data_IF_325941285310
#
_entry.id   IF_325941285310
#
_cell.length_a   1.000
_cell.length_b   1.000
_cell.length_c   1.000
_cell.angle_alpha   90.00
_cell.angle_beta   90.00
_cell.angle_gamma   90.00
#
_symmetry.space_group_name_H-M   'P 1'
#
loop_
_entity.id
_entity.type
_entity.pdbx_description
1 polymer ?
#
# COMPACT_ATOMS: atom_id res chain seq x y z
N UNK A 1 -32.79 4.45 14.97
CA UNK A 1 -32.23 4.61 13.62
C UNK A 1 -32.47 3.22 12.97
N UNK A 2 -32.72 2.22 12.21
CA UNK A 2 -32.86 1.15 11.36
C UNK A 2 -31.94 1.11 10.11
N UNK A 3 -31.41 1.01 9.88
CA UNK A 3 -30.07 0.24 8.66
C UNK A 3 -30.62 -1.06 8.24
N UNK A 4 -31.03 -0.42 6.95
CA UNK A 4 -31.46 -1.74 5.58
C UNK A 4 -29.99 -1.83 5.08
N UNK A 5 -29.42 -3.17 5.19
CA UNK A 5 -28.29 -3.19 3.74
C UNK A 5 -28.87 -3.93 2.78
N UNK A 6 -28.83 -3.56 1.68
CA UNK A 6 -28.75 -4.29 0.52
C UNK A 6 -27.49 -5.06 0.52
N UNK A 7 -27.62 -6.30 -0.52
CA UNK A 7 -26.26 -7.15 -0.13
C UNK A 7 -25.61 -7.13 -1.22
N UNK A 8 -25.37 -5.84 -1.40
CA UNK A 8 -24.41 -4.89 -2.87
C UNK A 8 -23.23 -5.08 -1.98
N UNK A 9 -21.82 -5.44 -3.35
CA UNK A 9 -20.71 -4.45 -2.59
C UNK A 9 -20.62 -3.01 -2.39
N UNK A 10 -20.39 -2.93 -0.96
CA UNK A 10 -20.10 -1.47 -0.73
C UNK A 10 -18.90 -0.44 -1.06
N UNK A 11 -19.03 -0.04 -1.68
CA UNK A 11 -17.62 1.21 -2.00
C UNK A 11 -17.35 1.86 -0.97
N UNK A 12 -16.57 0.98 0.04
CA UNK A 12 -15.77 2.11 1.27
C UNK A 12 -14.68 2.92 0.52
N UNK A 13 -15.18 4.43 0.29
CA UNK A 13 -14.49 5.25 -0.17
C UNK A 13 -13.56 5.99 1.26
N UNK A 14 -12.57 5.83 1.82
CA UNK A 14 -11.99 6.76 3.05
C UNK A 14 -11.12 7.99 2.18
N UNK A 15 -12.32 8.96 2.34
CA UNK A 15 -11.18 10.01 2.30
C UNK A 15 -10.35 10.57 2.98
N UNK A 16 -9.24 10.80 3.57
CA UNK A 16 -8.68 11.30 4.21
C UNK A 16 -7.66 12.48 3.86
N UNK A 17 -8.26 13.76 4.36
CA UNK A 17 -7.38 14.83 4.14
C UNK A 17 -6.18 14.74 4.71
N UNK A 18 -5.18 13.86 4.25
CA UNK A 18 -3.59 14.18 4.60
C UNK A 18 -3.39 15.22 5.15
N UNK A 19 -3.11 15.76 6.75
CA UNK A 19 -2.37 17.24 7.46
C UNK A 19 -1.19 17.12 6.87
N UNK A 20 -1.00 18.11 5.69
CA UNK A 20 0.30 18.80 5.36
C UNK A 20 1.32 19.61 6.99
N UNK A 21 2.03 18.95 7.23
CA UNK A 21 2.78 19.46 8.21
C UNK A 21 3.41 21.03 8.53
N UNK A 22 2.38 22.14 8.56
CA UNK A 22 2.72 23.66 8.86
C UNK A 22 3.59 23.94 9.96
N UNK A 23 4.84 23.25 9.39
CA UNK A 23 5.61 23.74 10.60
C UNK A 23 6.62 24.44 10.10
N UNK A 24 6.46 26.02 10.70
CA UNK A 24 6.67 27.00 10.68
C UNK A 24 8.35 27.21 11.02
N UNK A 25 9.57 27.32 9.55
CA UNK A 25 10.68 26.90 10.02
C UNK A 25 11.69 25.94 9.61
N UNK A 26 11.87 26.55 8.03
CA UNK A 26 13.52 26.37 7.33
C UNK A 26 13.08 24.59 7.28
N UNK A 27 12.83 23.70 7.39
CA UNK A 27 12.85 22.50 7.53
C UNK A 27 12.21 21.81 6.15
N UNK A 28 12.55 21.28 5.19
CA UNK A 28 11.73 20.04 4.06
C UNK A 28 10.46 19.77 5.13
N UNK A 29 9.43 19.94 5.17
CA UNK A 29 8.15 19.33 5.55
C UNK A 29 8.21 17.86 5.02
N UNK A 30 8.57 17.04 5.93
CA UNK A 30 7.90 15.53 4.90
C UNK A 30 6.40 15.62 5.05
N UNK A 31 5.51 16.19 4.01
CA UNK A 31 4.16 15.45 3.60
C UNK A 31 4.05 14.15 4.06
N UNK A 32 3.07 13.42 4.08
CA UNK A 32 2.54 12.23 4.61
C UNK A 32 1.86 12.05 3.37
N UNK A 33 1.70 11.24 2.08
CA UNK A 33 0.83 10.82 1.16
C UNK A 33 -0.45 10.92 1.50
N UNK A 34 -1.56 10.91 0.59
CA UNK A 34 -2.74 10.48 1.28
C UNK A 34 -2.60 8.77 1.45
N UNK A 35 -3.16 8.70 2.45
CA UNK A 35 -3.19 6.96 3.21
C UNK A 35 -4.04 6.47 2.24
N UNK A 36 -4.01 5.82 0.71
CA UNK A 36 -5.20 5.08 -0.01
C UNK A 36 -4.77 3.55 0.06
N UNK A 37 -5.70 2.61 0.95
CA UNK A 37 -5.56 1.05 1.16
C UNK A 37 -6.76 0.69 0.16
N UNK A 38 -5.84 -0.48 -0.73
CA UNK A 38 -6.93 -1.05 -1.46
C UNK A 38 -6.63 -2.78 -0.92
N UNK A 39 -7.69 -3.24 -0.79
CA UNK A 39 -7.82 -5.02 -0.27
C UNK A 39 -9.19 -5.24 -0.94
N UNK A 40 -8.49 -6.25 -1.74
CA UNK A 40 -9.61 -6.95 -2.74
C UNK A 40 -10.17 -8.52 -2.10
N UNK A 41 -11.39 -8.40 -1.69
CA UNK A 41 -11.63 -10.15 -0.71
C UNK A 41 -12.42 -10.67 -1.82
N UNK A 42 -12.59 -10.72 -3.40
CA UNK A 42 -13.48 -10.81 -3.80
C UNK A 42 -13.11 -12.42 -4.19
N UNK A 43 -11.93 -12.94 -3.60
CA UNK A 43 -11.56 -14.36 -4.08
C UNK A 43 -10.86 -14.54 -5.11
N UNK A 44 -10.41 -13.33 -6.40
CA UNK A 44 -9.59 -13.29 -6.98
C UNK A 44 -8.38 -13.81 -7.03
N UNK A 45 -7.51 -14.73 -7.70
CA UNK A 45 -5.95 -14.49 -7.88
C UNK A 45 -4.94 -13.45 -8.01
N UNK A 46 -4.60 -12.35 -8.04
CA UNK A 46 -3.73 -11.12 -8.20
C UNK A 46 -2.17 -11.54 -8.10
N UNK A 47 -1.43 -11.24 -9.02
CA UNK A 47 -0.55 -11.37 -9.65
C UNK A 47 0.43 -9.65 -9.29
N UNK A 48 -0.42 -9.03 -9.40
CA UNK A 48 0.03 -7.53 -9.00
C UNK A 48 -1.45 -6.70 -8.58
N UNK A 49 -1.36 -6.13 -7.68
CA UNK A 49 -2.36 -5.33 -7.52
C UNK A 49 -2.09 -3.60 -6.70
N UNK A 50 -2.64 -2.27 -7.59
CA UNK A 50 -2.25 -1.36 -7.62
C UNK A 50 -3.35 -0.44 -6.70
N UNK A 51 -2.64 1.01 -6.20
CA UNK A 51 -3.65 1.67 -5.47
C UNK A 51 -2.84 3.56 -6.40
N UNK A 52 -3.92 3.83 -6.35
CA UNK A 52 -3.88 5.50 -6.98
C UNK A 52 -3.15 6.29 -5.78
N UNK A 53 -2.70 7.21 -6.10
CA UNK A 53 -2.23 7.99 -4.99
C UNK A 53 -1.81 9.48 -5.92
N UNK A 54 -1.46 10.42 -5.05
CA UNK A 54 -1.22 11.84 -5.77
C UNK A 54 0.05 12.48 -4.80
N UNK A 55 1.29 12.39 -5.22
CA UNK A 55 2.57 12.67 -4.30
C UNK A 55 3.05 14.01 -5.11
N UNK A 56 3.85 14.74 -4.32
CA UNK A 56 5.28 15.52 -4.73
C UNK A 56 6.21 15.47 -4.63
N UNK A 57 7.06 16.15 -5.71
CA UNK A 57 8.72 16.22 -5.33
C UNK A 57 8.96 16.05 -3.98
N UNK A 58 10.11 15.23 -3.61
CA UNK A 58 10.18 15.32 -1.93
C UNK A 58 9.66 14.38 -1.30
N UNK A 59 8.70 14.18 -1.22
CA UNK A 59 7.88 13.43 -0.41
C UNK A 59 8.65 12.24 0.11
N UNK A 60 8.16 11.58 1.47
CA UNK A 60 8.33 10.41 1.47
C UNK A 60 7.30 9.55 1.54
N UNK A 61 7.78 8.17 0.84
CA UNK A 61 6.17 7.17 0.31
C UNK A 61 7.04 5.61 1.14
N UNK A 62 5.97 5.20 1.86
CA UNK A 62 5.83 4.18 2.75
C UNK A 62 4.89 3.40 2.33
N UNK A 63 5.26 1.68 1.54
CA UNK A 63 3.99 1.11 1.47
C UNK A 63 4.11 -0.02 2.14
N UNK A 64 2.63 -0.31 2.98
CA UNK A 64 2.88 -1.50 3.41
C UNK A 64 2.04 -2.52 2.93
N UNK A 65 2.43 -3.85 2.70
CA UNK A 65 1.52 -5.19 1.62
C UNK A 65 1.74 -5.92 2.47
N UNK A 66 -0.07 -6.68 2.18
CA UNK A 66 0.21 -7.87 2.62
C UNK A 66 -0.52 -8.74 1.64
N UNK A 67 -0.21 -9.99 1.80
CA UNK A 67 -0.32 -10.77 0.71
C UNK A 67 -0.80 -12.55 2.05
N UNK A 68 -2.18 -12.88 1.44
CA UNK A 68 -2.87 -14.03 2.21
C UNK A 68 -2.51 -14.68 1.75
N UNK A 69 -1.97 -15.57 0.68
CA UNK A 69 -2.19 -16.88 0.31
C UNK A 69 -0.85 -17.49 0.40
N UNK A 70 0.28 -17.13 0.95
CA UNK A 70 1.49 -18.22 0.85
C UNK A 70 2.59 -17.36 1.84
N UNK A 71 2.54 -17.49 3.08
CA UNK A 71 3.49 -17.10 4.49
C UNK A 71 5.12 -17.38 3.86
N UNK A 72 5.40 -17.72 2.58
CA UNK A 72 6.75 -17.64 2.31
C UNK A 72 6.92 -16.80 0.81
N UNK A 73 5.88 -16.55 0.46
CA UNK A 73 6.06 -15.11 -0.92
C UNK A 73 7.41 -13.89 -0.10
N UNK A 74 7.82 -13.75 -1.23
CA UNK A 74 8.73 -12.38 -1.16
C UNK A 74 8.54 -11.56 -2.56
N UNK A 75 7.77 -10.46 -2.38
CA UNK A 75 6.94 -9.42 -3.34
C UNK A 75 7.64 -8.33 -3.73
N UNK A 76 7.88 -7.29 -4.93
CA UNK A 76 8.36 -6.50 -4.74
C UNK A 76 7.04 -4.99 -4.90
N UNK A 77 7.56 -3.57 -4.64
CA UNK A 77 6.88 -2.84 -4.53
C UNK A 77 7.59 -1.95 -6.04
N UNK A 78 6.95 -1.04 -6.46
CA UNK A 78 6.99 -0.40 -7.87
C UNK A 78 6.17 0.98 -7.82
N UNK A 79 6.21 1.63 -8.79
CA UNK A 79 5.99 3.18 -8.63
C UNK A 79 5.33 3.44 -10.09
N UNK A 80 4.43 4.72 -10.73
CA UNK A 80 4.55 5.18 -11.65
C UNK A 80 5.90 5.76 -12.45
N UNK A 81 6.76 6.40 -11.14
CA UNK A 81 7.88 7.12 -11.59
C UNK A 81 9.09 5.97 -12.27
N UNK A 82 9.04 4.80 -11.79
CA UNK A 82 9.78 3.27 -11.91
C UNK A 82 11.13 3.87 -10.90
N UNK A 83 11.06 4.25 -9.81
CA UNK A 83 11.44 4.34 -8.31
C UNK A 83 12.43 2.88 -7.88
N UNK A 84 13.10 2.84 -7.36
CA UNK A 84 13.57 1.94 -6.77
C UNK A 84 13.31 1.87 -4.93
N UNK A 85 12.26 0.73 -4.54
CA UNK A 85 12.03 0.88 -3.20
C UNK A 85 12.88 0.16 -2.27
N UNK A 86 13.00 0.52 -1.54
CA UNK A 86 14.09 -0.32 -0.36
C UNK A 86 12.87 -0.78 0.24
N UNK A 87 13.30 -1.93 0.70
CA UNK A 87 12.12 -2.85 2.27
C UNK A 87 12.71 -2.42 3.05
N UNK A 88 12.46 -2.13 4.15
CA UNK A 88 12.81 -1.76 5.63
C UNK A 88 13.77 -3.04 6.48
N UNK A 89 14.02 -2.66 7.28
CA UNK A 89 15.12 -3.74 8.01
C UNK A 89 14.41 -4.92 8.44
N UNK A 90 13.38 -4.97 8.70
CA UNK A 90 12.30 -5.80 9.52
C UNK A 90 12.08 -6.77 8.56
N UNK A 91 12.22 -6.41 7.04
CA UNK A 91 12.16 -7.42 6.55
C UNK A 91 10.56 -8.11 6.14
N UNK A 92 10.54 -9.44 5.61
CA UNK A 92 9.04 -10.08 5.41
C UNK A 92 8.61 -10.60 6.59
N UNK A 93 7.72 -10.40 7.61
CA UNK A 93 6.92 -10.83 8.63
C UNK A 93 5.76 -11.95 8.26
N UNK A 94 5.26 -13.03 8.66
CA UNK A 94 4.08 -13.48 8.71
C UNK A 94 2.93 -12.84 10.17
N UNK A 95 1.74 -12.42 10.35
CA UNK A 95 0.70 -12.22 11.12
C UNK A 95 0.83 -13.25 12.22
N UNK A 96 1.20 -14.63 11.51
CA UNK A 96 0.73 -15.90 12.49
C UNK A 96 1.83 -17.02 11.50
N UNK A 97 1.93 -18.41 12.17
CA UNK A 97 3.20 -19.32 11.33
C UNK A 97 2.48 -19.90 10.07
N UNK A 98 1.19 -19.47 9.33
CA UNK A 98 0.83 -19.88 8.08
C UNK A 98 0.76 -18.53 7.24
N UNK A 99 1.16 -17.25 7.81
CA UNK A 99 0.40 -16.16 7.24
C UNK A 99 -0.57 -14.85 7.73
N UNK A 100 -1.03 -13.94 7.10
CA UNK A 100 -0.61 -13.25 5.60
C UNK A 100 0.91 -12.89 5.98
N UNK A 101 1.59 -13.23 4.97
CA UNK A 101 2.96 -12.48 4.28
C UNK A 101 3.00 -11.21 4.54
N UNK A 102 3.95 -10.06 5.07
CA UNK A 102 3.50 -8.70 5.31
C UNK A 102 5.29 -8.21 4.92
N UNK A 103 5.16 -6.93 4.54
CA UNK A 103 6.46 -6.39 4.16
C UNK A 103 5.92 -5.21 4.58
N UNK A 104 6.94 -4.40 4.56
CA UNK A 104 7.10 -2.55 4.07
C UNK A 104 8.34 -2.38 3.56
N UNK A 105 7.77 -1.35 2.39
CA UNK A 105 9.09 -0.53 1.49
C UNK A 105 9.01 0.79 1.27
N UNK A 106 9.71 1.88 1.26
CA UNK A 106 10.04 3.29 1.24
C UNK A 106 10.94 3.68 0.44
N UNK A 107 10.63 4.69 0.01
CA UNK A 107 11.43 5.81 -0.81
C UNK A 107 11.11 7.16 -0.57
N UNK A 108 12.94 7.37 -0.16
CA UNK A 108 12.83 8.79 0.67
C UNK A 108 13.01 9.69 -0.69
N UNK A 109 12.54 10.88 -0.51
CA UNK A 109 13.17 12.38 -1.28
C UNK A 109 12.24 11.50 -2.86
N UNK A 110 11.22 11.03 -2.90
CA UNK A 110 10.17 11.03 -4.21
C UNK A 110 10.13 11.54 -5.22
N UNK A 111 10.03 11.08 -6.76
CA UNK A 111 9.67 12.04 -7.40
C UNK A 111 7.94 12.05 -7.32
N UNK A 112 7.33 12.82 -7.61
CA UNK A 112 5.83 12.57 -8.13
C UNK A 112 5.61 11.50 -8.63
N UNK A 113 4.79 10.79 -8.01
CA UNK A 113 4.04 9.39 -8.40
C UNK A 113 2.22 9.26 -8.06
N UNK A 114 1.77 8.55 -9.21
CA UNK A 114 0.23 8.57 -9.33
C UNK A 114 -0.45 7.24 -9.24
N UNK A 115 0.58 6.51 -8.97
CA UNK A 115 0.43 4.97 -8.26
C UNK A 115 1.43 4.34 -7.93
N UNK A 116 1.36 3.36 -7.11
CA UNK A 116 2.08 2.20 -6.88
C UNK A 116 1.99 0.84 -7.04
N UNK A 117 2.29 -0.31 -6.93
CA UNK A 117 1.62 -1.56 -7.20
C UNK A 117 2.96 -2.57 -6.56
N UNK A 118 2.18 -3.43 -5.62
CA UNK A 118 2.82 -4.89 -5.35
C UNK A 118 3.42 -5.22 -6.75
N UNK A 119 3.92 -5.78 -6.39
CA UNK A 119 3.85 -7.76 -7.35
C UNK A 119 4.51 -8.69 -7.07
N UNK A 120 3.51 -9.72 -6.62
CA UNK A 120 3.77 -10.86 -5.62
C UNK A 120 4.59 -11.69 -6.87
N UNK A 121 5.01 -12.84 -5.94
CA UNK A 121 5.70 -14.24 -6.57
C UNK A 121 4.61 -15.19 -6.71
N UNK A 122 4.02 -15.56 -5.38
CA UNK A 122 2.78 -16.31 -5.48
C UNK A 122 2.17 -16.92 -6.95
N UNK A 123 2.55 -18.62 -7.45
CA UNK A 123 2.33 -18.74 -8.75
C UNK A 123 0.81 -19.16 -8.48
N UNK A 124 0.09 -18.98 -9.06
CA UNK A 124 -1.25 -18.48 -9.69
C UNK A 124 -1.82 -17.18 -8.56
N UNK A 125 -1.08 -16.56 -8.08
CA UNK A 125 -1.89 -15.18 -7.79
C UNK A 125 -2.35 -15.57 -6.55
N UNK A 126 -1.79 -14.55 -5.88
CA UNK A 126 -2.74 -13.66 -4.34
C UNK A 126 -4.12 -13.47 -4.35
N UNK A 127 -4.34 -14.79 -2.87
CA UNK A 127 -6.23 -14.38 -2.95
C UNK A 127 -5.91 -13.80 -1.63
N UNK A 128 -6.88 -12.33 -1.39
CA UNK A 128 -7.03 -11.18 -0.41
C UNK A 128 -5.68 -10.54 -0.36
N UNK A 129 -5.06 -10.12 -1.48
CA UNK A 129 -3.76 -9.20 -1.75
C UNK A 129 -4.03 -7.94 -1.28
N UNK A 130 -3.16 -6.84 -0.56
CA UNK A 130 -3.80 -5.66 0.67
C UNK A 130 -2.68 -4.96 0.11
N UNK A 131 -2.46 -3.61 -0.16
CA UNK A 131 -1.15 -2.49 -0.29
C UNK A 131 -2.06 -1.31 0.64
N UNK A 132 -1.23 -0.70 1.37
CA UNK A 132 -1.32 0.71 2.08
C UNK A 132 -0.18 1.91 1.44
N UNK A 133 -0.23 2.55 0.99
CA UNK A 133 0.59 3.72 0.71
C UNK A 133 0.36 4.83 1.48
N UNK A 134 1.22 5.78 2.20
CA UNK A 134 1.39 6.83 2.97
C UNK A 134 2.75 7.48 2.15
#
# INVERSE_FOLDING_TARGET
MSFSASNGPQLASLSGTGVSSSGGGGGTSRAVAQVQNNIDTSGTAFTSFSVPITTQPGDLLVAFVRESSNGTDNFTVTDSAGQMWTPTTSGYNNESDTGPRTGMFYVANSTAVTSVTVNYTTAGGVIKPGIMVM
#
